data_IF_201947841290
#
_entry.id   IF_201947841290
#
_cell.length_a   1.000
_cell.length_b   1.000
_cell.length_c   1.000
_cell.angle_alpha   90.00
_cell.angle_beta   90.00
_cell.angle_gamma   90.00
#
_symmetry.space_group_name_H-M   'P 1'
#
loop_
_entity.id
_entity.type
_entity.pdbx_description
1 polymer ?
#
# COMPACT_ATOMS: atom_id res chain seq x y z
N UNK A 1 1.15 -1.46 31.86
CA UNK A 1 2.60 -2.47 31.32
C UNK A 1 2.43 -3.86 31.01
N UNK A 2 1.98 -4.84 31.85
CA UNK A 2 2.22 -6.08 31.56
C UNK A 2 1.78 -6.51 29.72
N UNK A 3 0.66 -5.73 29.08
CA UNK A 3 0.88 -6.04 27.42
C UNK A 3 1.48 -6.06 26.90
N UNK A 4 2.62 -4.66 26.93
CA UNK A 4 3.67 -4.54 26.83
C UNK A 4 4.62 -5.59 26.45
N UNK A 5 5.19 -6.18 27.63
CA UNK A 5 6.21 -7.02 27.64
C UNK A 5 5.99 -8.62 27.26
N UNK A 6 4.23 -8.97 27.00
CA UNK A 6 4.47 -10.28 26.58
C UNK A 6 3.75 -10.13 25.32
N UNK A 7 3.48 -8.85 24.38
CA UNK A 7 3.83 -8.42 22.98
C UNK A 7 5.39 -8.64 22.36
N UNK A 8 6.11 -8.53 23.14
CA UNK A 8 7.61 -8.05 22.70
C UNK A 8 8.34 -9.74 22.73
N UNK A 9 7.84 -10.03 23.87
CA UNK A 9 8.29 -11.70 24.03
C UNK A 9 7.56 -12.43 22.75
N UNK A 10 6.21 -12.27 22.54
CA UNK A 10 5.59 -13.14 21.57
C UNK A 10 6.20 -12.71 20.36
N UNK A 11 6.45 -11.39 20.04
CA UNK A 11 7.19 -11.10 18.91
C UNK A 11 8.47 -11.79 18.90
N UNK A 12 9.43 -12.01 19.86
CA UNK A 12 10.94 -12.36 19.51
C UNK A 12 10.93 -13.79 19.41
N UNK A 13 10.21 -14.57 20.09
CA UNK A 13 9.78 -15.87 19.66
C UNK A 13 9.36 -16.27 18.52
N UNK A 14 8.05 -15.37 18.14
CA UNK A 14 7.59 -15.80 16.75
C UNK A 14 8.44 -15.24 15.54
N UNK A 15 9.29 -14.31 15.66
CA UNK A 15 10.51 -13.74 14.98
C UNK A 15 11.38 -15.33 14.24
N UNK A 16 11.91 -15.49 15.59
CA UNK A 16 12.92 -16.44 15.70
C UNK A 16 12.33 -17.82 14.67
N UNK A 17 10.92 -18.42 14.98
CA UNK A 17 10.95 -19.57 13.93
C UNK A 17 10.04 -19.02 12.97
N UNK A 18 10.13 -17.71 12.67
CA UNK A 18 9.05 -17.14 11.01
C UNK A 18 10.64 -16.91 10.23
N UNK A 19 11.60 -16.38 10.90
CA UNK A 19 12.49 -15.89 10.11
C UNK A 19 13.51 -17.22 9.72
N UNK A 20 13.49 -18.13 10.47
CA UNK A 20 14.39 -19.32 9.97
C UNK A 20 14.83 -19.86 8.70
N UNK A 21 15.44 -20.05 8.33
CA UNK A 21 16.13 -21.16 7.09
C UNK A 21 15.10 -22.16 6.93
N UNK A 22 14.63 -23.23 8.02
CA UNK A 22 13.66 -24.24 7.40
C UNK A 22 12.07 -23.93 7.25
N UNK A 23 11.59 -22.76 7.75
CA UNK A 23 10.34 -21.85 7.73
C UNK A 23 10.53 -21.04 6.51
N UNK A 24 11.00 -20.78 6.12
CA UNK A 24 11.57 -19.73 4.87
C UNK A 24 11.50 -20.84 3.66
N UNK A 25 12.03 -21.80 3.57
CA UNK A 25 12.31 -22.44 3.16
C UNK A 25 10.70 -23.27 2.32
N UNK A 26 10.05 -23.95 3.62
CA UNK A 26 8.95 -24.16 3.75
C UNK A 26 7.81 -23.97 3.10
N UNK A 27 7.85 -21.99 3.40
CA UNK A 27 6.95 -21.29 2.59
C UNK A 27 7.28 -21.05 0.95
N UNK A 28 8.45 -21.43 0.31
CA UNK A 28 8.85 -21.03 -0.93
C UNK A 28 8.41 -23.07 -1.10
N UNK A 29 8.59 -23.63 -1.08
CA UNK A 29 7.95 -24.55 -1.32
C UNK A 29 6.49 -25.18 -1.60
N UNK A 30 5.61 -24.43 -0.53
CA UNK A 30 3.96 -24.06 -0.70
C UNK A 30 3.66 -23.16 -1.31
N UNK A 31 4.08 -22.23 -1.64
CA UNK A 31 3.85 -20.98 -2.41
C UNK A 31 4.32 -21.35 -4.10
N UNK A 32 3.76 -20.52 -4.94
CA UNK A 32 3.46 -20.90 -6.52
C UNK A 32 4.78 -19.81 -6.67
N UNK A 33 5.72 -19.78 -7.23
CA UNK A 33 5.91 -18.44 -7.93
C UNK A 33 5.79 -18.07 -9.58
N UNK A 34 5.21 -17.63 -9.85
CA UNK A 34 5.03 -17.26 -11.40
C UNK A 34 6.12 -15.63 -11.78
N UNK A 35 6.82 -16.15 -12.70
CA UNK A 35 7.56 -15.23 -13.63
C UNK A 35 6.48 -14.09 -14.78
N UNK A 36 7.27 -13.05 -14.60
CA UNK A 36 7.26 -12.08 -15.87
C UNK A 36 6.30 -13.00 -17.37
N UNK A 37 4.82 -12.81 -17.76
CA UNK A 37 5.08 -13.73 -18.80
C UNK A 37 6.02 -12.75 -19.98
N UNK A 38 6.51 -13.72 -21.20
CA UNK A 38 7.02 -13.00 -22.15
C UNK A 38 6.05 -12.04 -23.28
N UNK A 39 4.96 -12.00 -22.70
CA UNK A 39 4.25 -10.68 -23.27
C UNK A 39 4.44 -9.46 -23.22
N UNK A 40 5.06 -9.09 -24.39
CA UNK A 40 5.38 -7.68 -24.50
C UNK A 40 4.65 -6.71 -24.49
N UNK A 41 4.93 -5.40 -23.93
CA UNK A 41 4.09 -4.43 -23.08
C UNK A 41 3.60 -3.95 -24.77
N UNK A 42 3.50 -4.25 -26.11
CA UNK A 42 2.92 -3.82 -26.91
C UNK A 42 1.48 -3.73 -26.90
N UNK A 43 0.35 -4.49 -26.78
CA UNK A 43 -0.72 -5.09 -26.50
C UNK A 43 -1.51 -4.42 -25.32
N UNK A 44 -0.50 -3.55 -24.13
CA UNK A 44 -1.37 -2.65 -23.30
C UNK A 44 -2.23 -1.38 -23.91
N UNK A 45 -3.79 -1.52 -23.31
CA UNK A 45 -3.95 -0.47 -23.57
C UNK A 45 -3.55 0.48 -23.85
N UNK A 46 -3.57 2.01 -24.02
CA UNK A 46 -2.76 3.40 -23.71
C UNK A 46 -3.57 3.57 -22.14
N UNK A 47 -2.48 3.98 -21.24
CA UNK A 47 -3.20 4.45 -19.71
C UNK A 47 -3.82 5.89 -20.10
N UNK A 48 -4.68 5.44 -19.44
CA UNK A 48 -5.65 6.83 -18.98
C UNK A 48 -5.53 7.32 -17.93
N UNK A 49 -4.27 7.81 -17.10
CA UNK A 49 -4.01 7.93 -16.17
C UNK A 49 -4.63 9.26 -15.71
N UNK A 50 -5.61 10.14 -14.70
CA UNK A 50 -6.25 10.51 -14.55
C UNK A 50 -5.54 11.82 -13.78
N UNK A 51 -5.74 12.80 -14.13
CA UNK A 51 -5.30 14.37 -13.58
C UNK A 51 -5.92 14.58 -12.33
N UNK A 52 -5.58 14.52 -11.15
CA UNK A 52 -5.97 14.25 -9.65
C UNK A 52 -5.35 15.51 -9.43
N UNK A 53 -5.31 16.62 -9.76
CA UNK A 53 -4.96 18.00 -9.49
C UNK A 53 -3.46 18.26 -8.70
N UNK A 54 -2.26 17.15 -8.61
CA UNK A 54 -1.22 17.25 -8.01
C UNK A 54 -0.56 18.42 -7.73
N UNK A 55 -0.40 18.61 -6.57
CA UNK A 55 0.81 20.23 -6.38
C UNK A 55 1.69 19.54 -5.23
N UNK A 56 2.89 19.74 -5.52
CA UNK A 56 3.73 19.21 -4.78
C UNK A 56 4.37 20.08 -3.79
N UNK A 57 3.32 20.46 -2.97
CA UNK A 57 3.66 21.79 -1.84
C UNK A 57 3.46 21.24 -0.29
N UNK A 58 4.45 20.67 0.05
CA UNK A 58 4.92 20.22 1.80
C UNK A 58 5.02 21.41 2.15
N UNK A 59 4.41 22.29 2.71
CA UNK A 59 4.34 23.48 3.60
C UNK A 59 5.58 23.70 4.63
N UNK A 60 5.47 22.61 5.46
CA UNK A 60 6.24 22.51 6.19
C UNK A 60 6.36 21.28 7.19
N UNK A 61 7.37 20.33 7.69
CA UNK A 61 7.80 19.06 8.05
C UNK A 61 8.09 19.44 9.17
N UNK A 62 7.80 18.36 10.44
CA UNK A 62 8.11 18.34 11.72
C UNK A 62 8.84 17.00 12.10
N UNK A 63 10.39 16.92 12.75
CA UNK A 63 10.45 15.49 13.11
C UNK A 63 10.58 15.42 14.24
N UNK A 64 10.05 14.23 15.01
CA UNK A 64 9.81 13.99 16.13
C UNK A 64 10.42 12.83 16.93
N UNK A 65 11.45 12.76 17.48
CA UNK A 65 12.56 11.44 17.67
C UNK A 65 11.03 9.91 18.03
N UNK A 66 11.87 8.84 17.58
CA UNK A 66 10.95 7.89 18.18
C UNK A 66 11.70 6.70 18.36
N UNK A 67 11.34 5.85 19.40
CA UNK A 67 12.12 4.74 19.71
C UNK A 67 12.58 3.57 19.02
N UNK A 68 13.69 3.34 18.61
CA UNK A 68 13.84 2.37 17.65
C UNK A 68 14.91 1.46 17.45
N UNK A 69 14.95 -0.07 16.95
CA UNK A 69 16.20 -0.90 17.15
C UNK A 69 17.49 0.16 17.10
N UNK A 70 18.41 -0.57 17.52
CA UNK A 70 20.19 0.00 17.86
C UNK A 70 20.29 0.33 16.58
N UNK A 71 20.00 -0.52 15.56
CA UNK A 71 20.70 -0.02 13.81
C UNK A 71 19.82 0.77 13.04
N UNK A 72 18.78 1.47 13.69
CA UNK A 72 18.22 2.65 13.04
C UNK A 72 17.43 4.14 14.08
N UNK A 73 17.53 4.84 13.18
CA UNK A 73 16.90 5.84 13.71
C UNK A 73 15.51 5.99 12.99
N UNK A 74 14.75 6.60 14.08
CA UNK A 74 13.08 6.49 13.48
C UNK A 74 12.69 7.92 13.89
N UNK A 75 11.90 8.41 13.08
CA UNK A 75 10.87 9.89 13.60
C UNK A 75 9.45 9.55 13.40
N UNK A 76 8.67 10.23 14.10
CA UNK A 76 7.30 10.88 13.33
C UNK A 76 7.60 12.40 12.42
N UNK A 77 6.98 11.35 11.49
CA UNK A 77 7.08 13.29 10.17
C UNK A 77 5.90 13.79 10.30
N UNK A 78 5.31 14.99 10.88
CA UNK A 78 4.08 15.69 10.30
C UNK A 78 4.42 16.48 8.80
N UNK A 79 3.06 16.31 8.64
CA UNK A 79 3.47 17.56 7.46
C UNK A 79 2.54 18.24 7.24
N UNK A 80 2.16 19.61 6.73
CA UNK A 80 1.34 20.33 6.08
C UNK A 80 1.23 20.03 4.54
N UNK A 81 0.36 19.96 3.77
CA UNK A 81 0.13 20.33 2.53
C UNK A 81 -1.68 20.73 2.25
N UNK A 82 -1.54 21.55 1.30
CA UNK A 82 -3.37 22.23 0.82
C UNK A 82 -3.98 20.79 0.19
N UNK A 83 -4.88 20.93 1.13
CA UNK A 83 -5.93 19.68 0.68
C UNK A 83 -6.63 20.04 -0.43
N UNK A 84 -6.87 19.28 -1.58
CA UNK A 84 -7.65 20.12 -2.52
C UNK A 84 -9.63 19.10 -2.02
N UNK A 85 -10.04 18.67 -0.92
CA UNK A 85 -11.18 18.48 -0.67
C UNK A 85 -11.65 19.20 0.91
N UNK A 86 -11.00 20.19 1.05
CA UNK A 86 -11.92 20.92 1.91
C UNK A 86 -12.23 22.18 1.08
N UNK A 87 -13.09 22.88 1.14
CA UNK A 87 -13.55 24.32 0.81
C UNK A 87 -13.08 25.22 1.78
N UNK A 88 -12.50 25.31 2.72
CA UNK A 88 -11.75 26.10 3.66
C UNK A 88 -10.19 26.50 3.25
N UNK A 89 -9.97 25.57 2.47
CA UNK A 89 -8.14 25.48 1.93
C UNK A 89 -7.47 25.33 3.27
N UNK A 90 -8.04 24.79 4.49
CA UNK A 90 -7.19 24.36 5.89
C UNK A 90 -6.12 23.39 5.51
N UNK A 91 -4.93 23.21 5.57
CA UNK A 91 -3.82 22.54 4.73
C UNK A 91 -4.70 21.30 5.84
N UNK A 92 -4.12 20.07 4.87
CA UNK A 92 -4.03 18.49 5.10
C UNK A 92 -2.75 18.13 6.42
N UNK A 93 -3.04 17.84 6.84
CA UNK A 93 -2.10 17.28 7.96
C UNK A 93 -2.08 15.99 7.75
N UNK A 94 -0.55 15.66 7.43
CA UNK A 94 -0.10 14.27 7.28
C UNK A 94 0.76 13.78 8.49
N UNK A 95 0.65 12.59 8.74
CA UNK A 95 1.66 11.88 9.37
C UNK A 95 2.25 10.60 8.91
N UNK A 96 3.45 10.57 9.29
CA UNK A 96 4.54 9.30 9.04
C UNK A 96 5.30 8.74 10.03
N UNK A 97 5.78 7.57 9.70
CA UNK A 97 7.13 7.17 10.31
C UNK A 97 8.18 6.88 9.27
N UNK A 98 9.38 8.04 9.89
CA UNK A 98 10.91 7.96 8.87
C UNK A 98 11.36 6.90 9.72
N UNK A 99 12.10 5.92 8.65
CA UNK A 99 13.30 5.08 9.33
C UNK A 99 14.29 5.24 8.94
N UNK A 100 15.77 5.29 9.01
CA UNK A 100 17.09 5.52 8.34
C UNK A 100 17.99 4.59 8.98
N UNK A 101 18.66 3.96 8.33
CA UNK A 101 19.48 2.48 8.90
C UNK A 101 20.60 3.91 9.53
N UNK A 102 21.19 3.03 11.06
CA UNK A 102 22.56 4.17 11.32
C UNK A 102 23.86 4.03 11.20
N UNK A 103 23.93 3.26 10.26
CA UNK A 103 25.17 3.63 9.00
C UNK A 103 25.84 4.57 9.18
N UNK A 104 27.50 5.18 8.92
CA UNK A 104 27.51 6.13 8.93
C UNK A 104 27.30 7.56 8.02
N UNK A 105 26.41 7.36 7.41
CA UNK A 105 25.34 8.20 6.67
C UNK A 105 26.38 8.56 5.54
N UNK A 106 27.62 8.37 4.83
CA UNK A 106 28.39 8.48 4.30
C UNK A 106 27.45 8.35 2.62
N UNK A 107 27.03 7.14 2.50
CA UNK A 107 26.33 6.35 1.46
C UNK A 107 24.61 6.82 1.30
N UNK A 108 24.54 7.19 0.43
CA UNK A 108 22.57 8.07 0.80
C UNK A 108 22.05 5.97 0.61
N UNK A 109 21.04 5.91 0.99
CA UNK A 109 19.90 4.67 0.83
C UNK A 109 18.97 4.64 -0.08
N UNK A 110 18.73 3.54 -0.59
CA UNK A 110 17.26 3.79 -1.52
C UNK A 110 16.30 4.42 -0.83
N UNK A 111 15.73 4.76 -1.28
CA UNK A 111 14.27 5.45 -0.69
C UNK A 111 12.41 4.28 -0.80
N UNK A 112 12.02 3.86 0.28
CA UNK A 112 11.33 3.30 -0.05
C UNK A 112 9.84 3.75 0.64
N UNK A 113 8.52 4.48 -0.15
CA UNK A 113 7.51 4.42 0.85
C UNK A 113 6.58 3.52 0.96
N UNK A 114 6.27 3.26 2.30
CA UNK A 114 5.30 2.04 2.82
C UNK A 114 3.74 2.85 2.66
N UNK A 115 2.87 2.45 1.97
CA UNK A 115 1.01 2.82 2.22
C UNK A 115 0.87 1.85 3.03
N UNK A 116 -0.03 2.14 3.96
CA UNK A 116 -0.92 1.83 5.24
C UNK A 116 -2.16 0.89 4.21
N UNK A 117 -2.45 -0.27 5.26
CA UNK A 117 -3.41 -0.76 5.38
C UNK A 117 -4.98 -0.23 5.76
N UNK A 118 -6.26 -0.87 5.06
CA UNK A 118 -7.51 0.00 5.25
C UNK A 118 -7.56 0.38 6.90
N UNK A 119 -7.35 -0.13 7.68
CA UNK A 119 -7.19 -0.01 9.14
C UNK A 119 -6.26 -0.76 9.78
N UNK A 120 -5.30 0.32 10.48
CA UNK A 120 -4.30 0.09 10.79
C UNK A 120 -4.00 1.57 12.05
N UNK A 121 -4.72 1.23 13.09
CA UNK A 121 -4.83 2.43 14.07
C UNK A 121 -3.85 3.16 14.73
N UNK A 122 -2.24 1.90 15.17
CA UNK A 122 -1.26 1.46 16.02
C UNK A 122 -0.27 1.15 14.53
N UNK A 123 -0.57 1.98 13.00
CA UNK A 123 0.15 1.45 12.64
C UNK A 123 1.27 0.18 12.43
N UNK A 124 0.65 -0.95 13.31
CA UNK A 124 1.16 -2.33 13.30
C UNK A 124 1.93 -2.81 11.78
N UNK A 125 1.39 -2.67 11.23
CA UNK A 125 1.19 -3.57 9.58
C UNK A 125 3.15 -2.89 9.12
N UNK A 126 2.05 -1.48 8.91
CA UNK A 126 3.13 -0.85 7.87
C UNK A 126 3.88 -0.07 8.56
N UNK A 127 4.42 0.39 9.93
CA UNK A 127 5.27 0.49 10.52
C UNK A 127 6.27 -0.58 10.81
N UNK A 128 5.92 -2.04 10.97
CA UNK A 128 6.99 -2.89 10.82
C UNK A 128 7.49 -2.97 9.94
N UNK A 129 6.70 -3.04 8.54
CA UNK A 129 7.60 -3.09 7.14
C UNK A 129 8.50 -2.00 7.27
N UNK A 130 7.85 -0.54 7.58
CA UNK A 130 9.02 0.06 7.40
C UNK A 130 10.14 0.45 7.89
N UNK A 131 10.28 -0.31 9.62
CA UNK A 131 11.25 -0.85 10.27
C UNK A 131 12.02 -2.03 9.91
N UNK A 132 11.51 -2.98 9.34
CA UNK A 132 12.55 -4.18 8.76
C UNK A 132 12.94 -3.40 7.39
N UNK A 133 12.26 -2.44 6.77
CA UNK A 133 13.18 -2.46 5.10
C UNK A 133 14.59 -1.04 5.68
N UNK A 134 14.31 -1.24 6.69
CA UNK A 134 15.00 -0.14 7.51
C UNK A 134 15.86 -0.91 7.65
N UNK A 135 15.88 -1.91 8.75
CA UNK A 135 16.96 -2.88 8.64
C UNK A 135 17.53 -3.62 8.26
N UNK A 136 17.17 -3.41 6.64
CA UNK A 136 17.42 -4.00 5.48
C UNK A 136 18.31 -3.36 4.57
N UNK A 137 18.36 -2.14 5.55
CA UNK A 137 19.39 -0.98 4.63
C UNK A 137 18.59 0.12 3.90
N UNK A 138 17.77 -0.02 3.51
CA UNK A 138 16.25 1.35 3.18
C UNK A 138 16.15 2.60 3.78
N UNK A 139 15.98 3.56 3.19
CA UNK A 139 15.10 4.53 3.89
C UNK A 139 13.87 4.48 3.78
N UNK A 140 13.07 3.76 5.20
CA UNK A 140 11.72 3.91 4.58
C UNK A 140 10.99 5.39 5.28
N UNK A 141 9.67 5.45 4.82
CA UNK A 141 8.84 6.27 4.86
C UNK A 141 7.74 5.67 4.91
N UNK A 142 6.63 5.74 5.82
CA UNK A 142 5.29 4.84 6.93
C UNK A 142 4.54 6.31 6.13
N UNK A 143 3.74 6.13 5.56
CA UNK A 143 2.78 7.07 5.78
C UNK A 143 1.63 6.53 6.73
N UNK A 144 0.99 7.33 7.53
CA UNK A 144 -0.03 6.62 8.24
C UNK A 144 -1.32 7.25 7.62
N UNK A 145 -2.19 5.83 7.23
CA UNK A 145 -4.03 6.50 7.26
C UNK A 145 -4.31 6.52 8.50
N UNK A 146 -5.08 8.35 8.68
CA UNK A 146 -6.06 8.41 9.69
C UNK A 146 -7.12 7.32 9.82
N UNK A 147 -8.18 8.06 10.34
CA UNK A 147 -9.37 6.87 10.68
C UNK A 147 -9.78 6.24 9.57
N UNK A 148 -10.31 5.28 10.16
CA UNK A 148 -10.62 3.99 8.75
C UNK A 148 -11.15 4.87 7.12
N UNK A 149 -10.42 4.79 6.16
CA UNK A 149 -10.80 5.63 4.50
C UNK A 149 -12.40 5.72 4.83
N UNK A 150 -13.16 3.89 5.07
CA UNK A 150 -14.61 3.98 4.85
C UNK A 150 -15.27 4.60 5.91
N UNK A 151 -14.89 5.16 6.74
CA UNK A 151 -15.24 5.82 7.95
C UNK A 151 -15.16 7.44 7.46
N UNK A 152 -14.28 7.98 6.30
CA UNK A 152 -14.68 9.41 6.41
C UNK A 152 -15.35 9.37 4.97
N UNK A 153 -15.78 8.09 4.24
CA UNK A 153 -16.81 8.54 2.98
C UNK A 153 -18.08 9.02 3.69
N UNK A 154 -18.58 10.17 2.88
CA UNK A 154 -20.26 10.69 3.47
C UNK A 154 -21.18 9.91 2.22
N UNK A 155 -21.66 8.52 2.44
CA UNK A 155 -22.74 8.06 1.88
C UNK A 155 -24.01 8.71 2.10
N UNK A 156 -24.36 9.99 0.95
CA UNK A 156 -25.41 10.43 1.71
C UNK A 156 -26.17 10.40 -0.27
N UNK A 157 -27.92 11.06 -0.05
CA UNK A 157 -28.23 11.02 -1.32
C UNK A 157 -27.89 13.09 -2.09
N UNK A 158 -27.68 13.65 -1.17
CA UNK A 158 -27.53 15.10 -1.14
C UNK A 158 -25.89 15.33 -1.93
N UNK A 159 -24.75 14.16 -1.56
CA UNK A 159 -23.63 14.44 -1.58
C UNK A 159 -22.90 15.35 -1.01
N UNK A 160 -23.38 15.54 0.19
CA UNK A 160 -22.84 16.21 1.11
C UNK A 160 -21.51 15.92 1.73
N UNK A 161 -20.22 16.30 1.23
CA UNK A 161 -18.84 15.28 2.40
C UNK A 161 -18.20 14.90 1.25
N UNK A 162 -17.17 14.22 1.63
CA UNK A 162 -16.20 13.74 0.62
C UNK A 162 -16.71 12.15 -0.02
N UNK A 163 -16.70 12.38 -0.75
CA UNK A 163 -17.13 10.86 -1.63
C UNK A 163 -16.12 9.76 -1.10
N UNK A 164 -16.87 8.66 -1.76
CA UNK A 164 -15.11 7.53 -2.03
C UNK A 164 -14.39 7.68 -2.68
N UNK A 165 -14.30 8.84 -4.43
CA UNK A 165 -13.77 8.79 -5.16
C UNK A 165 -12.86 9.87 -4.55
N UNK A 166 -13.15 10.95 -3.50
CA UNK A 166 -12.17 11.89 -3.16
C UNK A 166 -11.40 11.44 -2.06
N UNK A 167 -11.72 10.64 -1.09
CA UNK A 167 -10.73 9.94 -0.15
C UNK A 167 -9.83 9.28 -0.83
N UNK A 168 -9.96 8.64 -1.73
CA UNK A 168 -9.46 7.57 -2.50
C UNK A 168 -7.93 8.14 -3.69
N UNK A 169 -8.53 9.20 -3.95
CA UNK A 169 -7.28 10.28 -5.23
C UNK A 169 -6.87 11.17 -3.97
N UNK A 170 -7.36 11.38 -2.56
CA UNK A 170 -6.33 11.87 -1.53
C UNK A 170 -5.34 11.04 -1.05
N UNK A 171 -5.72 10.04 -1.08
CA UNK A 171 -4.53 9.19 -0.79
C UNK A 171 -3.33 8.12 -1.72
N UNK A 172 -3.58 9.02 -2.97
CA UNK A 172 -2.94 8.91 -3.89
C UNK A 172 -1.82 9.85 -3.45
N UNK A 173 -2.47 11.11 -3.74
CA UNK A 173 -2.04 12.41 -3.40
C UNK A 173 -0.97 12.48 -2.27
N UNK A 174 -1.40 12.16 -1.26
CA UNK A 174 -0.62 11.53 -0.34
C UNK A 174 0.74 10.84 -0.31
N UNK A 175 0.30 9.46 -1.21
CA UNK A 175 1.66 8.66 -1.15
C UNK A 175 2.43 10.05 -2.19
N UNK A 176 2.11 10.75 -3.37
CA UNK A 176 3.10 11.20 -3.85
C UNK A 176 4.10 12.63 -2.70
N UNK A 177 3.25 13.34 -2.03
CA UNK A 177 3.60 13.83 -1.47
C UNK A 177 4.74 12.97 -0.16
N UNK A 178 4.70 12.11 0.43
CA UNK A 178 5.47 11.39 0.62
C UNK A 178 6.55 10.86 -0.15
N UNK A 179 6.30 11.08 -1.27
CA UNK A 179 7.67 10.63 -2.32
C UNK A 179 8.55 11.56 -2.12
N UNK A 180 7.86 12.84 -2.69
CA UNK A 180 7.99 14.28 -2.50
C UNK A 180 9.24 14.62 -1.19
N UNK A 181 8.82 14.49 -0.06
CA UNK A 181 9.81 14.69 1.01
C UNK A 181 9.96 13.32 1.26
N UNK A 182 10.01 12.72 1.16
CA UNK A 182 11.28 11.07 0.97
C UNK A 182 12.47 11.45 -0.06
N UNK A 183 12.19 12.25 -1.19
CA UNK A 183 13.12 12.27 -1.91
C UNK A 183 14.10 12.95 -1.87
N UNK A 184 13.78 14.07 -0.64
CA UNK A 184 14.65 15.73 -0.50
C UNK A 184 15.14 15.30 1.38
N UNK A 185 15.42 14.16 1.36
CA UNK A 185 16.03 13.98 2.85
C UNK A 185 17.25 13.25 2.75
N UNK A 186 18.03 14.37 3.84
CA UNK A 186 19.52 13.86 3.76
C UNK A 186 19.70 12.19 3.99
N UNK A 187 20.47 11.79 3.22
CA UNK A 187 20.94 10.22 2.95
C UNK A 187 19.97 8.86 2.38
N UNK A 188 19.22 9.80 1.81
CA UNK A 188 18.13 9.18 0.73
C UNK A 188 18.48 9.51 -0.64
N UNK A 189 18.66 8.18 -1.54
CA UNK A 189 18.70 8.19 -3.12
C UNK A 189 17.90 8.74 -3.56
N UNK A 190 17.27 9.76 -3.99
CA UNK A 190 16.72 10.05 -4.91
C UNK A 190 16.07 9.65 -6.33
N UNK A 191 16.92 9.07 -6.97
CA UNK A 191 17.29 8.15 -8.30
C UNK A 191 17.29 6.49 -7.62
N UNK A 192 16.77 6.22 -5.98
CA UNK A 192 16.28 4.85 -6.37
C UNK A 192 15.26 5.12 -5.17
N UNK A 193 14.28 5.14 -6.20
CA UNK A 193 12.68 5.37 -5.08
C UNK A 193 12.17 3.95 -5.36
N UNK A 194 11.57 3.24 -4.45
CA UNK A 194 10.39 2.19 -4.02
C UNK A 194 8.98 2.19 -3.61
N UNK A 195 7.89 1.64 -3.63
CA UNK A 195 6.98 1.21 -3.13
C UNK A 195 6.47 0.28 -2.66
N UNK A 196 5.94 -0.07 -1.50
CA UNK A 196 5.26 -1.36 -0.61
C UNK A 196 4.09 -0.77 -0.35
N UNK A 197 3.27 -1.55 -0.47
CA UNK A 197 1.73 -1.52 -0.08
C UNK A 197 1.11 -3.05 0.36
N UNK A 198 0.17 -2.74 1.11
CA UNK A 198 -0.78 -3.92 1.56
C UNK A 198 -1.75 -3.73 1.71
N UNK A 199 -2.74 -4.92 0.95
CA UNK A 199 -3.86 -4.74 1.22
C UNK A 199 -4.33 -3.53 0.47
N UNK A 200 -4.97 -2.47 1.17
CA UNK A 200 -5.35 -1.22 0.54
C UNK A 200 -4.30 -0.67 0.23
N UNK A 201 -3.20 -0.07 0.60
CA UNK A 201 -2.18 0.08 0.39
C UNK A 201 -1.59 -0.31 -0.85
N UNK A 202 -1.83 -1.82 -1.37
CA UNK A 202 -1.28 -2.47 -2.37
C UNK A 202 -2.66 -2.38 -3.30
N UNK A 203 -3.95 -1.82 -3.24
CA UNK A 203 -4.63 -1.09 -4.57
C UNK A 203 -3.99 0.42 -4.82
N UNK A 204 -4.00 1.19 -3.89
CA UNK A 204 -3.47 2.51 -4.26
C UNK A 204 -2.15 2.46 -4.70
N UNK A 205 -1.40 1.38 -4.29
CA UNK A 205 0.65 1.60 -4.94
C UNK A 205 0.36 1.87 -6.31
N UNK A 206 -0.40 0.82 -6.82
CA UNK A 206 -0.18 0.95 -8.43
C UNK A 206 -1.00 2.36 -8.71
N UNK A 207 -1.56 2.90 -8.75
CA UNK A 207 -2.08 4.37 -9.02
C UNK A 207 -1.00 5.40 -8.72
N UNK A 208 0.13 5.58 -7.27
CA UNK A 208 0.80 6.20 -7.42
C UNK A 208 1.93 5.86 -8.16
N UNK A 209 2.43 4.68 -8.51
CA UNK A 209 3.17 4.30 -9.80
C UNK A 209 2.90 4.97 -10.57
N UNK A 210 1.80 4.21 -10.94
CA UNK A 210 1.56 4.85 -12.26
C UNK A 210 1.32 6.57 -12.62
N UNK A 211 1.17 7.50 -11.41
CA UNK A 211 1.38 9.03 -11.56
C UNK A 211 2.93 9.22 -11.63
N UNK A 212 3.40 8.37 -10.75
CA UNK A 212 5.24 8.85 -10.74
C UNK A 212 6.33 8.03 -11.29
N UNK A 213 6.94 8.74 -12.26
CA UNK A 213 7.94 7.97 -13.23
C UNK A 213 9.31 7.74 -12.11
N UNK A 214 9.24 8.53 -10.86
CA UNK A 214 10.55 8.68 -9.94
C UNK A 214 10.81 7.02 -8.87
N UNK A 215 9.63 6.56 -9.87
CA UNK A 215 9.34 5.07 -8.62
C UNK A 215 9.83 4.13 -9.87
N UNK A 216 11.09 3.06 -9.21
CA UNK A 216 11.85 2.00 -9.74
C UNK A 216 11.54 0.86 -9.40
N UNK A 217 10.78 0.77 -8.28
CA UNK A 217 10.17 -0.71 -7.58
C UNK A 217 9.28 -0.68 -6.88
N UNK A 218 8.18 -1.72 -7.17
CA UNK A 218 6.98 -1.70 -6.14
C UNK A 218 7.04 -3.01 -5.94
N UNK A 219 6.54 -3.29 -4.50
CA UNK A 219 5.77 -4.54 -3.95
C UNK A 219 4.53 -4.38 -3.49
N UNK A 220 3.46 -5.18 -3.96
CA UNK A 220 2.18 -4.62 -3.89
C UNK A 220 2.04 -6.56 -3.68
N UNK A 221 1.23 -6.04 -1.92
CA UNK A 221 0.83 -7.71 -1.14
C UNK A 221 -0.30 -7.86 -1.08
N UNK A 222 -1.42 -8.39 -1.46
CA UNK A 222 -2.78 -8.83 -1.50
C UNK A 222 -3.44 -7.76 -2.05
N UNK A 223 -3.11 -6.94 -2.96
CA UNK A 223 -4.07 -5.68 -3.87
C UNK A 223 -5.09 -6.55 -4.89
N UNK A 224 -5.66 -5.46 -5.06
CA UNK A 224 -7.00 -6.41 -6.65
C UNK A 224 -7.23 -4.76 -6.96
N UNK A 225 -7.86 -5.03 -8.37
CA UNK A 225 -8.49 -4.28 -9.04
C UNK A 225 -9.82 -4.36 -9.15
N UNK A 226 -10.33 -3.68 -9.79
CA UNK A 226 -12.60 -3.73 -9.93
C UNK A 226 -12.32 -3.61 -8.43
N UNK A 227 -12.54 -2.12 -7.74
CA UNK A 227 -12.91 -2.18 -6.26
C UNK A 227 -14.51 -2.50 -6.55
N UNK A 228 -15.54 -2.02 -7.27
CA UNK A 228 -16.91 -2.51 -7.27
C UNK A 228 -16.88 -3.80 -7.06
N UNK A 229 -16.49 -4.72 -7.27
CA UNK A 229 -16.22 -6.06 -7.30
C UNK A 229 -15.92 -6.16 -5.58
N UNK A 230 -14.53 -6.12 -5.38
CA UNK A 230 -14.14 -6.16 -3.80
C UNK A 230 -15.46 -5.54 -3.31
N UNK A 231 -16.01 -4.38 -2.72
CA UNK A 231 -17.14 -3.78 -2.46
C UNK A 231 -18.29 -4.61 -2.37
N UNK A 232 -18.42 -5.48 -3.83
CA UNK A 232 -19.38 -6.25 -3.90
C UNK A 232 -19.42 -7.53 -2.87
N UNK A 233 -18.21 -8.35 -3.05
CA UNK A 233 -18.01 -9.51 -2.71
C UNK A 233 -17.41 -9.56 -1.78
N UNK A 234 -16.82 -8.65 -1.10
CA UNK A 234 -15.90 -8.94 -0.42
C UNK A 234 -16.80 -9.12 1.20
N UNK A 235 -15.67 -10.03 2.12
CA UNK A 235 -16.59 -10.55 3.39
C UNK A 235 -15.70 -9.91 4.80
N UNK A 236 -15.15 -8.52 4.30
CA UNK A 236 -14.23 -7.54 5.36
C UNK A 236 -15.31 -7.50 6.14
N UNK A 237 -15.72 -6.81 7.55
CA UNK A 237 -16.75 -6.43 8.46
C UNK A 237 -16.73 -4.96 7.85
N UNK A 238 -15.72 -4.10 7.69
CA UNK A 238 -16.11 -2.67 6.99
C UNK A 238 -16.65 -2.53 5.99
N UNK A 239 -16.23 -3.26 4.63
CA UNK A 239 -16.79 -3.29 3.55
C UNK A 239 -17.78 -3.89 3.52
N UNK A 240 -18.35 -4.62 4.20
CA UNK A 240 -19.73 -5.17 4.47
C UNK A 240 -20.53 -3.95 4.33
N UNK A 241 -19.90 -3.51 6.11
CA UNK A 241 -20.86 -2.27 6.69
C UNK A 241 -21.08 -1.33 5.71
N UNK A 242 -19.93 -0.93 4.67
CA UNK A 242 -19.79 0.58 3.83
C UNK A 242 -21.14 -0.05 2.70
N UNK A 243 -20.37 -1.28 2.08
CA UNK A 243 -21.51 -1.93 1.11
C UNK A 243 -23.05 -2.03 2.00
N UNK A 244 -23.51 -2.30 2.74
CA UNK A 244 -24.67 -1.94 3.67
C UNK A 244 -25.45 -0.64 3.73
N UNK A 245 -24.17 0.31 3.66
CA UNK A 245 -24.69 1.98 3.88
C UNK A 245 -24.86 1.94 2.42
N UNK A 246 -23.95 2.09 1.51
CA UNK A 246 -24.02 2.22 -0.35
C UNK A 246 -25.66 2.08 -0.70
N UNK A 247 -25.74 0.34 -0.56
CA UNK A 247 -27.32 0.12 -1.12
C UNK A 247 -28.11 0.66 -0.30
N UNK A 248 -28.10 0.83 1.15
CA UNK A 248 -29.33 1.68 1.63
C UNK A 248 -29.56 2.64 1.03
N UNK A 249 -28.41 3.46 1.27
CA UNK A 249 -28.93 5.35 0.59
C UNK A 249 -29.37 5.04 -1.05
N UNK A 250 -28.92 4.03 -1.71
CA UNK A 250 -29.20 4.56 -3.36
C UNK A 250 -30.50 3.14 -3.56
N UNK A 251 -31.36 2.42 -2.78
CA UNK A 251 -32.21 1.84 -2.58
C UNK A 251 -31.76 0.16 -3.61
N UNK A 252 -30.85 0.12 -3.12
CA UNK A 252 -30.30 -1.41 -3.82
C UNK A 252 -30.27 -2.16 -3.08
N UNK A 253 -31.05 -3.63 -3.96
CA UNK A 253 -31.58 -4.49 -3.00
C UNK A 253 -30.42 -5.74 -3.14
N UNK A 254 -30.05 -5.62 -4.53
CA UNK A 254 -28.51 -6.51 -5.27
C UNK A 254 -27.15 -6.03 -4.63
N UNK A 255 -26.61 -7.17 -4.56
CA UNK A 255 -24.96 -6.67 -4.49
C UNK A 255 -24.37 -7.00 -5.91
N UNK A 256 -24.91 -7.47 -6.88
CA UNK A 256 -24.77 -7.39 -7.80
C UNK A 256 -25.32 -6.01 -9.13
N UNK A 257 -26.49 -5.65 -8.33
CA UNK A 257 -26.81 -4.46 -8.87
C UNK A 257 -25.59 -3.46 -8.40
N UNK A 258 -25.17 -3.26 -7.20
CA UNK A 258 -23.88 -2.49 -6.65
C UNK A 258 -22.77 -2.37 -7.94
N UNK A 259 -22.26 -3.84 -8.38
CA UNK A 259 -21.60 -4.38 -8.42
C UNK A 259 -21.23 -3.39 -10.49
N UNK A 260 -22.66 -3.96 -11.10
CA UNK A 260 -22.59 -3.06 -12.60
C UNK A 260 -22.57 -1.95 -12.51
N UNK A 261 -23.40 -1.10 -11.40
CA UNK A 261 -23.26 0.50 -11.33
C UNK A 261 -21.89 0.60 -10.99
N UNK A 262 -21.23 0.09 -10.10
CA UNK A 262 -19.46 0.40 -9.40
C UNK A 262 -18.71 0.36 -11.17
N UNK A 263 -18.67 -0.93 -11.31
CA UNK A 263 -18.06 -0.40 -12.80
C UNK A 263 -18.11 -0.25 -13.98
N UNK A 264 -19.77 0.79 -14.26
CA UNK A 264 -19.79 1.56 -15.02
C UNK A 264 -19.71 2.80 -14.52
N UNK A 265 -18.96 3.09 -13.62
CA UNK A 265 -18.64 4.47 -12.73
C UNK A 265 -17.24 4.22 -11.94
N UNK A 266 -16.59 3.57 -12.73
CA UNK A 266 -15.15 4.05 -12.48
C UNK A 266 -14.63 4.86 -11.59
N UNK A 267 -14.26 4.88 -10.32
CA UNK A 267 -13.17 5.93 -9.75
C UNK A 267 -11.98 5.94 -10.40
N UNK A 268 -11.69 7.06 -10.20
CA UNK A 268 -10.81 7.94 -10.45
C UNK A 268 -9.81 7.41 -9.67
N UNK A 269 -9.27 6.84 -8.47
CA UNK A 269 -8.68 6.24 -7.61
C UNK A 269 -8.71 4.46 -8.15
N UNK A 270 -9.24 4.08 -8.94
CA UNK A 270 -9.60 2.74 -9.88
C UNK A 270 -7.85 2.11 -9.92
N UNK A 271 -6.98 1.12 -9.43
CA UNK A 271 -6.05 0.66 -10.24
C UNK A 271 -6.01 0.22 -11.53
N UNK A 272 -6.85 0.34 -12.18
CA UNK A 272 -7.15 -0.43 -13.80
C UNK A 272 -7.00 0.72 -14.50
N UNK A 273 -7.26 1.84 -14.25
CA UNK A 273 -7.15 2.73 -14.89
C UNK A 273 -5.21 3.37 -15.21
N UNK A 274 -4.90 3.22 -14.12
CA UNK A 274 -3.47 3.56 -13.84
C UNK A 274 -2.40 2.35 -14.27
N UNK A 275 -2.90 1.00 -14.16
CA UNK A 275 -1.67 -0.21 -14.25
C UNK A 275 -1.38 -0.22 -15.42
N UNK A 276 -1.87 0.17 -16.95
CA UNK A 276 -0.66 0.41 -18.27
C UNK A 276 0.21 1.23 -18.42
N UNK A 277 0.37 2.38 -16.85
CA UNK A 277 1.25 3.18 -16.77
C UNK A 277 2.64 2.49 -15.93
N UNK A 278 2.61 1.44 -15.30
CA UNK A 278 3.52 0.64 -14.57
C UNK A 278 4.26 -0.17 -15.69
N UNK A 279 5.47 -0.38 -16.03
CA UNK A 279 6.17 -1.64 -15.71
C UNK A 279 6.21 -2.92 -14.89
N UNK A 280 5.76 -3.60 -15.89
CA UNK A 280 5.75 -4.96 -15.38
C UNK A 280 6.83 -5.55 -14.53
N UNK A 281 8.24 -4.82 -15.33
CA UNK A 281 9.38 -5.54 -14.78
C UNK A 281 9.96 -4.81 -13.16
N UNK A 282 9.23 -3.91 -13.27
CA UNK A 282 9.29 -3.06 -11.57
C UNK A 282 8.79 -3.54 -10.65
N UNK A 283 7.35 -4.71 -11.16
CA UNK A 283 6.89 -5.41 -9.71
C UNK A 283 7.25 -6.25 -9.44
N UNK A 284 6.81 -6.54 -7.87
CA UNK A 284 6.22 -8.07 -7.18
C UNK A 284 5.33 -8.29 -6.97
N UNK A 285 4.22 -9.14 -7.03
CA UNK A 285 2.91 -8.90 -6.34
C UNK A 285 2.79 -10.63 -5.72
N UNK A 286 2.12 -10.21 -4.53
CA UNK A 286 2.15 -11.12 -3.36
C UNK A 286 0.59 -11.45 -3.42
N UNK A 287 0.26 -12.50 -4.01
CA UNK A 287 -1.18 -12.97 -3.86
C UNK A 287 -1.74 -14.02 -3.00
N UNK A 288 -2.73 -14.00 -2.25
CA UNK A 288 -3.72 -15.05 -1.22
C UNK A 288 -4.49 -15.97 -1.79
N UNK A 289 -4.76 -17.32 -1.89
CA UNK A 289 -5.37 -18.37 -2.89
C UNK A 289 -6.53 -17.96 -1.72
N UNK A 290 -7.20 -17.90 -0.53
CA UNK A 290 -8.38 -18.10 -0.04
C UNK A 290 -8.61 -16.50 0.81
N UNK A 291 -8.47 -15.55 0.32
CA UNK A 291 -8.35 -14.29 0.35
C UNK A 291 -10.29 -13.78 0.45
N UNK A 292 -10.45 -13.71 1.04
CA UNK A 292 -12.09 -13.31 1.93
C UNK A 292 -12.13 -11.66 1.81
N UNK A 293 -10.95 -10.83 1.97
CA UNK A 293 -11.23 -9.55 1.99
C UNK A 293 -10.95 -9.12 0.29
N UNK A 294 -9.81 -8.81 -0.18
CA UNK A 294 -9.62 -8.71 -1.27
C UNK A 294 -9.55 -10.33 -2.00
N UNK A 295 -10.92 -10.43 -2.95
CA UNK A 295 -11.01 -11.80 -2.96
C UNK A 295 -9.73 -11.89 -4.48
N UNK A 296 -10.01 -13.39 -4.52
CA UNK A 296 -8.56 -13.86 -5.36
C UNK A 296 -8.83 -13.18 -6.88
N UNK A 297 -10.21 -13.55 -7.38
CA UNK A 297 -10.41 -12.53 -8.58
C UNK A 297 -10.41 -11.33 -8.72
N UNK A 298 -10.00 -10.68 -7.78
CA UNK A 298 -9.63 -8.74 -7.59
C UNK A 298 -7.80 -8.91 -7.86
N UNK A 299 -7.63 -9.92 -6.98
CA UNK A 299 -6.34 -9.58 -7.14
C UNK A 299 -5.38 -10.05 -8.76
N UNK A 300 -6.43 -11.26 -9.23
CA UNK A 300 -6.25 -11.54 -11.15
C UNK A 300 -6.25 -10.03 -11.82
N UNK A 301 -7.02 -9.84 -11.78
CA UNK A 301 -7.72 -8.77 -12.32
C UNK A 301 -6.47 -7.68 -12.08
N UNK A 302 -5.75 -6.92 -11.00
CA UNK A 302 -4.67 -6.69 -11.08
C UNK A 302 -3.65 -6.79 -11.68
N UNK A 303 -3.40 -8.36 -10.85
CA UNK A 303 -2.00 -8.88 -12.19
C UNK A 303 -1.87 -8.89 -13.46
N UNK A 304 -3.29 -8.94 -14.01
CA UNK A 304 -3.24 -9.18 -15.11
C UNK A 304 -3.52 -7.21 -15.95
N UNK A 305 -3.91 -6.62 -15.52
CA UNK A 305 -3.87 -5.52 -15.81
C UNK A 305 -2.20 -4.70 -15.92
N UNK A 306 -1.92 -5.12 -14.67
CA UNK A 306 -0.38 -4.84 -14.88
C UNK A 306 0.74 -4.94 -16.05
N UNK A 307 -0.06 -6.10 -16.56
CA UNK A 307 0.95 -6.70 -17.31
C UNK A 307 1.89 -8.31 -17.32
N UNK A 308 0.87 -8.89 -15.98
CA UNK A 308 1.47 -10.24 -15.31
C UNK A 308 2.88 -9.79 -14.74
N UNK A 309 3.00 -8.98 -13.89
CA UNK A 309 4.11 -9.13 -13.47
C UNK A 309 4.67 -10.58 -12.76
N UNK A 310 5.77 -10.18 -11.84
CA UNK A 310 6.45 -11.40 -10.93
C UNK A 310 5.10 -11.24 -9.77
N UNK A 311 5.02 -12.34 -9.98
CA UNK A 311 4.04 -12.97 -8.69
C UNK A 311 4.37 -14.47 -7.53
N UNK A 312 4.23 -14.45 -6.32
CA UNK A 312 4.10 -15.25 -5.68
C UNK A 312 2.79 -15.61 -4.93
N UNK A 313 2.33 -17.02 -5.33
CA UNK A 313 0.40 -16.94 -4.38
C UNK A 313 1.26 -18.00 -3.60
N UNK A 314 0.62 -17.48 -1.98
CA UNK A 314 0.38 -18.58 -0.98
C UNK A 314 -0.70 -18.93 -0.59
N UNK A 315 -0.60 -19.90 0.13
CA UNK A 315 -1.93 -20.52 0.05
C UNK A 315 -2.53 -19.94 1.24
N UNK A 316 -2.76 -19.05 2.14
CA UNK A 316 -2.99 -18.06 3.44
C UNK A 316 -4.66 -17.50 2.58
N UNK A 317 -5.04 -17.16 3.62
CA UNK A 317 -6.46 -16.07 3.51
C UNK A 317 -5.91 -14.80 4.11
N UNK A 318 -6.60 -13.87 3.77
CA UNK A 318 -5.94 -12.17 3.99
C UNK A 318 -5.20 -11.91 5.56
N UNK A 319 -6.10 -12.57 7.19
CA UNK A 319 -5.72 -12.80 8.47
C UNK A 319 -4.21 -13.77 8.32
N UNK A 320 -4.62 -14.70 7.25
CA UNK A 320 -3.47 -15.64 7.51
C UNK A 320 -1.81 -15.43 7.21
N UNK A 321 -1.71 -14.17 6.29
CA UNK A 321 -0.88 -13.84 5.68
C UNK A 321 0.26 -13.10 6.98
N UNK A 322 -0.10 -12.71 8.23
CA UNK A 322 0.23 -12.33 9.49
C UNK A 322 1.53 -13.76 10.18
N UNK A 323 0.78 -15.21 9.45
CA UNK A 323 1.64 -16.15 9.44
C UNK A 323 3.24 -15.83 8.46
N UNK A 324 2.76 -15.89 7.47
CA UNK A 324 3.99 -15.34 6.25
C UNK A 324 4.53 -14.08 6.18
N UNK A 325 4.36 -13.02 7.32
CA UNK A 325 4.71 -11.92 7.24
C UNK A 325 6.43 -11.79 7.01
N UNK A 326 7.30 -12.41 7.74
CA UNK A 326 8.65 -11.93 7.37
C UNK A 326 9.37 -12.39 6.34
N UNK A 327 8.59 -13.53 5.69
CA UNK A 327 8.74 -14.42 4.12
C UNK A 327 8.61 -13.51 3.33
N UNK A 328 6.88 -12.86 3.45
CA UNK A 328 6.84 -11.59 2.19
C UNK A 328 7.55 -10.60 2.53
N UNK A 329 7.61 -9.63 3.53
CA UNK A 329 8.73 -8.42 3.71
C UNK A 329 10.39 -8.96 3.14
N UNK A 330 10.38 -9.90 3.31
CA UNK A 330 11.91 -10.50 2.96
C UNK A 330 12.02 -10.39 1.47
N UNK A 331 11.21 -11.50 1.09
CA UNK A 331 11.26 -11.34 -0.40
C UNK A 331 11.16 -10.18 -0.89
N UNK A 332 9.64 -9.56 -0.49
CA UNK A 332 10.31 -7.91 -1.20
C UNK A 332 11.03 -7.11 -1.11
N UNK A 333 12.30 -7.34 0.15
CA UNK A 333 12.97 -6.54 -0.25
C UNK A 333 14.06 -6.83 -0.64
N UNK A 334 14.23 -7.78 -0.89
CA UNK A 334 15.16 -9.19 -1.76
C UNK A 334 15.14 -8.23 -3.27
N UNK A 335 13.60 -8.34 -3.77
CA UNK A 335 13.43 -8.22 -5.21
C UNK A 335 13.56 -6.24 -5.14
N UNK A 336 13.57 -5.41 -4.17
CA UNK A 336 13.97 -4.15 -4.19
C UNK A 336 15.54 -3.80 -4.37
N UNK A 337 16.15 -5.01 -3.95
CA UNK A 337 17.38 -5.01 -3.62
C UNK A 337 17.91 -4.93 -5.23
N UNK A 338 16.93 -6.01 -6.23
CA UNK A 338 17.37 -6.82 -7.53
C UNK A 338 17.16 -5.04 -8.50
N UNK A 339 16.42 -4.49 -8.21
CA UNK A 339 15.45 -3.62 -8.87
C UNK A 339 16.52 -2.35 -8.57
N UNK A 340 17.36 -2.10 -7.61
CA UNK A 340 18.05 -1.14 -7.29
C UNK A 340 19.93 -1.05 -7.73
N UNK A 341 19.96 -2.20 -8.15
CA UNK A 341 21.33 -3.09 -8.16
C UNK A 341 21.73 -2.71 -9.66
#
# INVERSE_FOLDING_TARGET
MIGRSVFFLADRVFRGVMTSAAYVHLLDRVSRHEHPGAGTGADRPAALVPDLGYHPAIHESTLIPLAAPRDVRAWQVQWRAVSHSSADGLGYQGVGGFYLPRADGSVPRPGILVLPVLHDPMNLASGTVARYLACQGFAALEVRGGPSFLDRVRVTQDGDGPTYEDVEAEMIRDGRRGLDWLARQRGVDAKRLGIVGISHGAMIGPCVMGTDSRLTAGVFCMGGADEALIVARSRERSVRRFRKRVMRVHGLTDPEELLRLGQEQLSLAEPLRYAAAVDPRKVLLFKTRHDRAVIPEAQDKLWEALGRPRRITMPFGHIGLALAFYYVVRRGAEFLWERFS
#
